data_IF_572267389934
#
_entry.id   IF_572267389934
#
_cell.length_a   1.000
_cell.length_b   1.000
_cell.length_c   1.000
_cell.angle_alpha   90.00
_cell.angle_beta   90.00
_cell.angle_gamma   90.00
#
_symmetry.space_group_name_H-M   'P 1'
#
loop_
_entity.id
_entity.type
_entity.pdbx_description
1 polymer ?
#
# COMPACT_ATOMS: atom_id res chain seq x y z
N UNK A 1 -21.57 -16.83 -1.13
CA UNK A 1 -22.28 -15.30 -1.30
C UNK A 1 -20.36 -14.79 -0.27
N UNK A 2 -20.04 -13.89 -0.79
CA UNK A 2 -19.01 -13.13 -0.65
C UNK A 2 -19.30 -12.45 0.71
N UNK A 3 -19.22 -12.38 2.08
CA UNK A 3 -18.97 -12.14 2.82
C UNK A 3 -18.74 -10.57 2.81
N UNK A 4 -17.36 -10.45 2.20
CA UNK A 4 -16.58 -8.79 2.24
C UNK A 4 -17.78 -8.38 1.13
N UNK A 5 -18.12 -8.56 0.07
CA UNK A 5 -19.13 -7.98 -1.01
C UNK A 5 -20.37 -6.86 -0.29
N UNK A 6 -21.17 -7.51 0.54
CA UNK A 6 -21.75 -7.33 1.25
C UNK A 6 -21.94 -6.47 2.12
N UNK A 7 -20.69 -6.33 2.86
CA UNK A 7 -20.51 -4.79 3.87
C UNK A 7 -20.49 -3.48 3.27
N UNK A 8 -21.38 -2.47 3.75
CA UNK A 8 -21.47 -1.22 3.12
C UNK A 8 -20.25 -0.61 3.86
N UNK A 9 -19.70 0.30 2.71
CA UNK A 9 -18.36 1.04 3.10
C UNK A 9 -18.94 2.40 3.35
N UNK A 10 -18.64 3.00 4.46
CA UNK A 10 -18.87 4.40 5.12
C UNK A 10 -18.11 5.81 4.36
N UNK A 11 -18.59 6.60 4.28
CA UNK A 11 -18.11 7.42 3.74
C UNK A 11 -17.92 8.60 5.11
N UNK A 12 -16.47 9.27 5.29
CA UNK A 12 -16.06 9.71 6.38
C UNK A 12 -16.50 11.35 5.83
N UNK A 13 -16.60 12.08 7.01
CA UNK A 13 -16.67 13.34 6.43
C UNK A 13 -15.52 14.03 5.71
N UNK A 14 -15.65 14.79 5.01
CA UNK A 14 -15.03 15.87 3.98
C UNK A 14 -14.34 14.64 2.73
N UNK A 15 -15.19 13.42 2.24
CA UNK A 15 -14.94 12.57 1.21
C UNK A 15 -16.25 12.68 0.73
N UNK A 16 -15.78 12.53 -1.05
CA UNK A 16 -16.68 12.45 -2.08
C UNK A 16 -16.25 11.16 -2.82
N UNK A 17 -17.89 10.64 -3.10
CA UNK A 17 -17.24 9.67 -3.85
C UNK A 17 -18.32 9.73 -4.93
N UNK A 18 -17.80 9.79 -6.38
CA UNK A 18 -18.74 9.83 -7.56
C UNK A 18 -18.65 8.24 -8.52
N UNK A 19 -19.65 7.96 -9.13
CA UNK A 19 -19.28 6.66 -10.13
C UNK A 19 -20.22 7.30 -11.34
N UNK A 20 -18.87 7.18 -12.41
CA UNK A 20 -19.54 8.17 -13.82
C UNK A 20 -18.93 7.37 -14.76
N UNK A 21 -19.54 6.39 -15.95
CA UNK A 21 -18.74 6.03 -17.14
C UNK A 21 -18.16 4.61 -16.83
N UNK A 22 -17.84 4.00 -15.76
CA UNK A 22 -17.46 2.93 -15.64
C UNK A 22 -16.16 3.06 -14.60
N UNK A 23 -16.00 4.47 -14.09
CA UNK A 23 -14.98 4.80 -13.54
C UNK A 23 -15.95 5.01 -12.17
N UNK A 24 -15.52 4.95 -11.00
CA UNK A 24 -15.58 5.31 -9.56
C UNK A 24 -13.95 6.68 -9.14
N UNK A 25 -14.65 7.52 -8.86
CA UNK A 25 -14.44 8.41 -8.24
C UNK A 25 -13.80 9.03 -6.96
N UNK A 26 -13.23 8.87 -5.96
CA UNK A 26 -13.15 9.13 -4.66
C UNK A 26 -12.18 10.33 -4.37
N UNK A 27 -12.76 11.59 -3.56
CA UNK A 27 -11.98 12.64 -3.32
C UNK A 27 -11.74 12.96 -2.20
N UNK A 28 -10.93 13.30 -1.80
CA UNK A 28 -10.84 13.76 0.58
C UNK A 28 -9.71 14.38 0.65
N UNK A 29 -9.53 14.84 1.51
CA UNK A 29 -8.62 16.10 1.95
C UNK A 29 -7.05 15.37 1.46
N UNK A 30 -6.57 14.45 1.50
CA UNK A 30 -5.35 13.66 1.04
C UNK A 30 -5.11 13.26 -0.22
N UNK A 31 -6.13 13.80 -1.38
CA UNK A 31 -5.85 13.99 -2.33
C UNK A 31 -7.43 13.17 -3.44
N UNK A 32 -6.96 12.66 -4.61
CA UNK A 32 -7.91 12.53 -5.62
C UNK A 32 -7.61 10.51 -6.17
N UNK A 33 -8.52 10.13 -5.90
CA UNK A 33 -8.15 8.79 -6.39
C UNK A 33 -9.47 8.15 -7.51
N UNK A 34 -8.68 7.64 -8.80
CA UNK A 34 -10.03 7.47 -9.54
C UNK A 34 -9.66 5.51 -9.83
N UNK A 35 -10.38 4.99 -9.68
CA UNK A 35 -10.40 3.69 -10.58
C UNK A 35 -11.40 2.78 -11.21
N UNK A 36 -10.82 2.15 -12.72
CA UNK A 36 -11.81 1.71 -13.38
C UNK A 36 -12.87 0.31 -12.76
N UNK A 37 -13.89 -0.05 -13.26
CA UNK A 37 -15.46 -0.80 -13.13
C UNK A 37 -15.56 -1.48 -14.10
N UNK A 38 -15.74 -2.58 -13.74
CA UNK A 38 -17.01 -3.21 -14.35
C UNK A 38 -18.03 -3.10 -14.52
N UNK A 39 -19.11 -2.07 -14.38
CA UNK A 39 -20.01 -1.53 -14.47
C UNK A 39 -21.08 -2.82 -15.03
N UNK A 40 -20.93 -3.72 -16.04
CA UNK A 40 -21.86 -4.74 -16.71
C UNK A 40 -21.53 -5.49 -15.21
N UNK A 41 -21.10 -6.22 -14.38
CA UNK A 41 -21.16 -6.65 -13.38
C UNK A 41 -21.30 -6.43 -12.17
N UNK A 42 -21.06 -5.09 -11.49
CA UNK A 42 -21.66 -4.32 -10.16
C UNK A 42 -21.88 -3.35 -10.51
N UNK A 43 -23.23 -2.94 -9.56
CA UNK A 43 -23.34 -1.46 -9.41
C UNK A 43 -23.24 -1.09 -7.69
N UNK A 44 -22.72 0.86 -7.76
CA UNK A 44 -22.71 0.97 -6.71
C UNK A 44 -24.26 1.98 -6.31
N UNK A 45 -24.52 1.84 -5.46
CA UNK A 45 -25.61 2.64 -5.03
C UNK A 45 -25.18 3.52 -3.77
N UNK A 46 -25.14 4.50 -3.50
CA UNK A 46 -25.02 5.77 -2.95
C UNK A 46 -26.20 6.24 -2.03
N UNK A 47 -26.15 5.69 -0.13
CA UNK A 47 -27.42 5.95 0.33
C UNK A 47 -26.36 6.17 1.86
N UNK A 48 -27.15 8.29 1.52
CA UNK A 48 -26.39 9.03 3.03
C UNK A 48 -25.13 8.56 2.88
N UNK A 49 -24.32 7.84 4.14
CA UNK A 49 -23.16 8.27 4.22
C UNK A 49 -22.43 7.07 4.25
N UNK A 50 -22.77 6.26 3.00
CA UNK A 50 -22.53 4.93 2.86
C UNK A 50 -22.64 4.81 1.58
N UNK A 51 -21.98 3.86 1.04
CA UNK A 51 -21.65 3.15 -0.65
C UNK A 51 -22.52 1.56 -0.47
N UNK A 52 -22.96 0.95 -0.81
CA UNK A 52 -23.63 -0.78 -1.26
C UNK A 52 -23.14 -0.81 -2.19
N UNK A 53 -22.22 -1.63 -2.54
CA UNK A 53 -21.62 -2.50 -3.95
C UNK A 53 -23.30 -3.67 -4.11
N UNK A 54 -23.54 -3.68 -5.09
CA UNK A 54 -24.35 -4.54 -5.63
C UNK A 54 -24.19 -5.33 -7.13
N UNK A 55 -24.44 -6.85 -7.05
CA UNK A 55 -24.16 -7.04 -8.44
C UNK A 55 -25.19 -7.67 -9.22
N UNK A 56 -25.18 -7.73 -10.39
CA UNK A 56 -26.30 -8.00 -10.71
C UNK A 56 -26.65 -9.42 -10.94
N UNK A 57 -25.96 -10.69 -11.13
CA UNK A 57 -26.00 -12.16 -11.30
C UNK A 57 -25.39 -12.81 -10.13
N UNK A 58 -25.40 -14.04 -10.02
CA UNK A 58 -24.70 -15.24 -9.48
C UNK A 58 -23.42 -15.63 -10.32
N UNK A 59 -23.04 -15.35 -11.09
CA UNK A 59 -21.60 -16.00 -11.63
C UNK A 59 -21.02 -16.34 -10.47
N UNK A 60 -19.77 -16.72 -11.14
CA UNK A 60 -18.32 -16.88 -10.43
C UNK A 60 -17.37 -16.01 -10.25
N UNK A 61 -17.38 -15.22 -11.63
CA UNK A 61 -16.82 -13.83 -11.89
C UNK A 61 -16.98 -12.67 -11.24
N UNK A 62 -19.01 -12.47 -11.39
CA UNK A 62 -19.40 -11.68 -10.79
C UNK A 62 -19.12 -11.54 -9.16
N UNK A 63 -19.71 -12.58 -8.83
CA UNK A 63 -18.97 -12.84 -7.16
C UNK A 63 -17.83 -12.74 -6.44
N UNK A 64 -16.96 -12.62 -7.46
CA UNK A 64 -15.37 -12.17 -7.13
C UNK A 64 -15.33 -10.69 -7.92
N UNK A 65 -15.76 -10.17 -8.65
CA UNK A 65 -16.02 -8.55 -8.91
C UNK A 65 -16.65 -8.05 -7.75
N UNK A 66 -17.83 -8.35 -7.11
CA UNK A 66 -18.45 -8.04 -6.02
C UNK A 66 -17.36 -7.16 -4.66
N UNK A 67 -16.52 -8.57 -4.60
CA UNK A 67 -15.94 -8.37 -3.02
C UNK A 67 -14.66 -7.45 -3.48
N UNK A 68 -14.27 -7.56 -5.04
CA UNK A 68 -12.66 -6.76 -5.34
C UNK A 68 -13.46 -5.03 -5.36
N UNK A 69 -14.33 -4.94 -6.12
CA UNK A 69 -14.72 -3.44 -6.01
C UNK A 69 -15.10 -2.81 -4.75
N UNK A 70 -15.88 -3.81 -3.58
CA UNK A 70 -16.09 -3.10 -2.40
C UNK A 70 -14.82 -2.89 -1.75
N UNK A 71 -13.65 -3.68 -2.24
CA UNK A 71 -12.10 -3.76 -0.91
C UNK A 71 -11.70 -2.56 -1.99
N UNK A 72 -11.31 -1.91 -3.41
CA UNK A 72 -10.84 -1.41 -3.75
C UNK A 72 -11.38 0.01 -3.38
N UNK A 73 -13.12 0.31 -3.56
CA UNK A 73 -13.22 1.52 -2.92
C UNK A 73 -13.48 1.96 -1.23
N UNK A 74 -13.18 0.96 -0.33
CA UNK A 74 -12.93 0.95 1.07
C UNK A 74 -11.38 1.64 1.05
N UNK A 75 -10.35 0.81 0.26
CA UNK A 75 -9.16 1.15 0.47
C UNK A 75 -8.77 2.73 -0.03
N UNK A 76 -9.45 3.16 -1.60
CA UNK A 76 -9.45 4.56 -1.24
C UNK A 76 -10.26 5.76 -0.88
N UNK A 77 -11.47 5.10 -0.18
CA UNK A 77 -11.99 6.17 1.17
C UNK A 77 -11.22 6.26 1.89
N UNK A 78 -10.28 4.64 2.62
CA UNK A 78 -9.49 5.30 3.55
C UNK A 78 -8.26 5.86 3.22
N UNK A 79 -7.55 5.27 2.24
CA UNK A 79 -6.76 6.53 1.40
C UNK A 79 -7.09 7.75 1.36
N UNK A 80 -7.84 8.25 0.92
CA UNK A 80 -7.62 9.71 0.61
C UNK A 80 -8.33 10.21 2.31
N UNK A 81 -8.72 9.66 3.02
CA UNK A 81 -8.88 10.46 4.16
C UNK A 81 -7.97 10.16 5.15
N UNK A 82 -7.86 8.76 5.80
CA UNK A 82 -6.23 8.85 6.44
C UNK A 82 -5.05 8.74 5.94
N UNK A 83 -5.30 8.11 4.60
CA UNK A 83 -4.08 7.46 4.12
C UNK A 83 -3.59 6.75 4.86
N UNK A 84 -2.12 5.56 3.93
CA UNK A 84 -1.55 4.55 4.29
C UNK A 84 -0.25 4.55 4.36
N UNK A 85 0.48 4.26 5.61
CA UNK A 85 1.74 4.35 6.02
C UNK A 85 2.45 2.94 5.82
N UNK A 86 3.44 2.91 5.55
CA UNK A 86 4.88 1.45 5.95
C UNK A 86 5.99 1.94 6.07
N UNK A 87 6.02 1.45 7.05
CA UNK A 87 7.87 1.73 7.84
C UNK A 87 8.50 0.61 7.34
N UNK A 88 10.07 0.52 6.65
CA UNK A 88 10.86 -0.13 6.50
C UNK A 88 11.94 0.41 7.69
N UNK A 89 12.54 -0.42 7.92
CA UNK A 89 13.24 -0.67 8.87
C UNK A 89 15.08 -1.31 8.16
N UNK A 90 16.34 -0.15 8.13
CA UNK A 90 17.40 -0.86 7.71
C UNK A 90 18.49 -0.99 8.85
N UNK A 91 18.79 -2.20 8.68
CA UNK A 91 19.42 -3.03 9.80
C UNK A 91 21.30 -3.51 8.97
N UNK A 92 22.19 -2.78 9.39
CA UNK A 92 23.24 -2.86 8.96
C UNK A 92 24.17 -1.88 9.38
N UNK A 93 25.67 -2.36 9.56
CA UNK A 93 26.62 -1.48 10.02
C UNK A 93 26.90 -0.64 8.76
N UNK A 94 27.18 0.91 9.01
CA UNK A 94 27.05 1.50 7.73
C UNK A 94 26.18 1.78 6.36
N UNK A 95 24.76 1.35 6.91
CA UNK A 95 23.58 1.28 6.19
C UNK A 95 23.20 2.70 6.56
N UNK A 96 22.84 3.66 5.31
CA UNK A 96 22.18 4.88 5.48
C UNK A 96 21.05 4.91 4.32
N UNK A 97 20.26 6.35 4.80
CA UNK A 97 18.88 6.53 3.57
C UNK A 97 19.02 7.81 4.09
N UNK A 98 18.70 8.64 2.75
CA UNK A 98 18.54 10.09 2.95
C UNK A 98 17.56 10.49 1.73
N UNK A 99 16.43 11.33 1.92
CA UNK A 99 15.78 11.77 0.91
C UNK A 99 16.68 13.01 0.29
N UNK A 100 17.03 12.62 -0.91
CA UNK A 100 17.11 14.18 -1.83
C UNK A 100 16.01 14.71 -2.60
N UNK A 101 15.49 15.41 -2.42
CA UNK A 101 14.32 15.93 -3.13
C UNK A 101 12.97 14.63 -3.76
N UNK A 102 13.24 14.03 -4.98
CA UNK A 102 12.56 13.22 -5.30
C UNK A 102 13.16 11.85 -5.16
N UNK A 103 14.29 12.14 -4.97
CA UNK A 103 15.22 10.55 -4.69
C UNK A 103 14.96 10.34 -3.41
N UNK A 104 14.98 9.18 -3.42
CA UNK A 104 15.61 8.02 -2.24
C UNK A 104 17.15 7.76 -2.54
N UNK A 105 18.08 7.87 -1.64
CA UNK A 105 19.43 7.31 -1.92
C UNK A 105 19.59 6.41 -0.44
N UNK A 106 20.08 5.93 -0.83
CA UNK A 106 20.34 4.42 0.01
C UNK A 106 21.86 3.68 -0.01
N UNK A 107 22.60 4.02 1.18
CA UNK A 107 23.79 3.37 1.19
C UNK A 107 23.71 1.61 2.11
N UNK A 108 24.06 0.73 1.25
CA UNK A 108 23.41 -0.77 1.58
C UNK A 108 24.16 -1.19 1.48
N UNK A 109 25.66 -1.25 1.72
CA UNK A 109 26.88 -1.86 2.11
C UNK A 109 27.16 -2.65 0.36
N UNK A 110 26.77 -1.88 -0.44
CA UNK A 110 27.57 -1.84 -2.13
C UNK A 110 28.30 -1.01 -2.51
N UNK A 111 29.12 -1.39 -3.37
CA UNK A 111 30.13 -0.31 -4.07
C UNK A 111 29.49 1.11 -4.57
N UNK A 112 28.29 1.13 -4.91
CA UNK A 112 27.39 1.91 -5.45
C UNK A 112 26.65 2.33 -4.58
N UNK A 113 25.94 3.96 -4.19
CA UNK A 113 25.05 3.99 -3.47
C UNK A 113 23.48 3.79 -4.35
N UNK A 114 22.66 3.26 -3.84
CA UNK A 114 20.77 3.32 -4.53
C UNK A 114 20.46 4.72 -4.61
N UNK A 115 19.75 5.02 -5.82
CA UNK A 115 18.93 6.02 -6.03
C UNK A 115 17.54 5.92 -6.65
N UNK A 116 16.71 5.77 -5.98
CA UNK A 116 15.01 5.88 -6.34
C UNK A 116 14.43 6.56 -6.52
N UNK A 117 13.95 6.96 -7.40
CA UNK A 117 12.77 8.21 -8.27
C UNK A 117 12.10 7.46 -7.22
N UNK A 118 11.40 8.80 -6.19
CA UNK A 118 9.96 8.31 -5.33
C UNK A 118 8.63 8.88 -6.15
N UNK A 119 7.84 7.92 -6.70
CA UNK A 119 6.81 8.36 -7.28
C UNK A 119 5.91 9.57 -7.22
N UNK A 120 5.04 9.99 -7.93
CA UNK A 120 3.80 10.82 -7.53
C UNK A 120 2.55 10.29 -6.83
N UNK A 121 2.29 11.30 -5.55
CA UNK A 121 1.27 11.11 -4.95
C UNK A 121 2.10 10.07 -3.66
N UNK A 122 3.57 9.79 -3.42
CA UNK A 122 4.43 8.98 -1.86
C UNK A 122 5.14 9.90 -1.81
N UNK A 123 4.61 10.07 -0.38
CA UNK A 123 5.97 11.34 0.41
C UNK A 123 6.77 10.04 1.16
N UNK A 124 8.33 10.11 1.19
CA UNK A 124 9.35 9.46 1.80
C UNK A 124 9.77 10.07 3.03
N UNK A 125 10.06 9.78 3.92
CA UNK A 125 10.53 10.41 5.37
C UNK A 125 11.60 9.59 5.78
N UNK A 126 12.24 9.91 6.12
CA UNK A 126 13.50 8.82 6.75
C UNK A 126 14.12 9.70 8.59
N UNK A 127 13.89 8.93 8.98
CA UNK A 127 14.43 8.96 10.37
C UNK A 127 15.22 7.77 11.16
N UNK A 128 16.52 8.37 10.76
CA UNK A 128 17.82 7.51 11.53
C UNK A 128 17.12 6.22 10.43
N UNK A 129 17.30 5.12 11.08
CA UNK A 129 17.36 3.90 10.10
C UNK A 129 16.16 3.17 9.62
N UNK A 130 14.76 4.05 9.68
CA UNK A 130 13.79 3.72 9.55
C UNK A 130 13.30 4.69 8.43
N UNK A 131 12.35 4.16 6.71
CA UNK A 131 11.98 4.35 5.92
C UNK A 131 10.58 4.65 6.11
N UNK A 132 9.64 5.74 6.32
CA UNK A 132 8.09 5.62 6.45
C UNK A 132 8.11 6.28 4.95
N UNK A 133 7.16 5.68 4.17
CA UNK A 133 6.70 5.69 3.27
C UNK A 133 5.46 6.12 3.47
N UNK A 134 4.56 7.00 3.00
CA UNK A 134 3.29 7.22 3.14
C UNK A 134 2.50 7.89 2.08
N UNK A 135 1.23 7.73 1.96
CA UNK A 135 0.46 7.85 0.16
C UNK A 135 -1.19 7.49 0.59
N UNK A 136 -2.28 8.13 -0.39
CA UNK A 136 -3.07 8.09 -0.30
C UNK A 136 -3.22 6.39 -1.24
N UNK A 137 -2.84 5.94 -2.27
CA UNK A 137 -3.09 4.72 -2.59
C UNK A 137 -2.28 3.47 -1.82
N UNK A 138 -3.11 2.72 -1.46
CA UNK A 138 -2.18 1.82 -0.98
C UNK A 138 -1.74 0.88 -1.40
N UNK A 139 -2.23 0.74 -3.04
CA UNK A 139 -1.36 -0.25 -3.70
C UNK A 139 0.14 0.51 -4.52
N UNK A 140 0.04 1.63 -4.15
CA UNK A 140 1.57 2.33 -4.72
C UNK A 140 2.22 2.48 -3.60
N UNK A 141 1.98 2.68 -2.47
CA UNK A 141 2.57 2.61 -0.90
C UNK A 141 3.10 1.58 -1.03
N UNK A 142 2.48 0.16 -1.25
CA UNK A 142 2.83 -0.83 -0.90
C UNK A 142 3.72 -1.55 -1.97
N UNK A 143 3.64 -1.35 -3.74
CA UNK A 143 4.74 -1.49 -3.87
C UNK A 143 5.74 -0.96 -4.65
N UNK A 144 5.89 0.59 -3.56
CA UNK A 144 6.84 1.12 -3.57
C UNK A 144 7.90 0.56 -2.31
N UNK A 145 7.23 0.27 -1.30
CA UNK A 145 7.87 -0.24 -0.31
C UNK A 145 8.77 -1.58 -0.17
N UNK A 146 7.52 -2.39 -1.10
CA UNK A 146 8.73 -3.67 -2.19
C UNK A 146 9.62 -3.53 -2.50
N UNK A 147 9.40 -2.62 -3.89
CA UNK A 147 10.80 -2.10 -4.45
C UNK A 147 12.18 -2.18 -3.61
N UNK A 148 11.72 -0.96 -2.74
CA UNK A 148 12.35 -0.53 -1.89
C UNK A 148 13.10 -1.49 -0.43
N UNK A 149 12.42 -2.52 -0.21
CA UNK A 149 12.58 -3.53 0.57
C UNK A 149 13.72 -5.03 -0.13
N UNK A 150 13.46 -4.91 -1.67
CA UNK A 150 14.00 -5.57 -2.82
C UNK A 150 15.31 -5.11 -3.07
N UNK A 151 15.75 -3.77 -2.72
CA UNK A 151 17.23 -3.41 -3.01
C UNK A 151 18.21 -4.45 -2.07
N UNK A 152 17.80 -4.72 -1.04
CA UNK A 152 18.71 -5.30 0.39
C UNK A 152 17.38 -6.12 1.05
N UNK A 153 17.28 -7.39 0.69
CA UNK A 153 16.41 -8.28 1.46
C UNK A 153 17.36 -8.57 2.70
N UNK A 154 16.38 -8.76 3.62
CA UNK A 154 17.17 -9.36 4.92
C UNK A 154 17.91 -10.70 5.31
N UNK A 155 19.08 -10.64 5.26
CA UNK A 155 19.63 -11.92 5.31
C UNK A 155 19.51 -12.79 6.80
N UNK A 156 19.50 -14.05 6.95
CA UNK A 156 18.65 -15.04 7.84
C UNK A 156 20.00 -14.96 8.83
N UNK A 157 21.02 -14.74 9.04
CA UNK A 157 22.09 -14.51 10.31
C UNK A 157 22.36 -13.81 10.85
N UNK A 158 22.46 -12.36 10.34
CA UNK A 158 22.70 -11.37 11.63
C UNK A 158 21.19 -10.32 10.88
N UNK A 159 20.59 -10.72 10.28
CA UNK A 159 19.19 -10.05 9.61
C UNK A 159 19.90 -8.26 9.25
N UNK A 160 20.49 -8.35 8.83
CA UNK A 160 21.18 -7.20 7.92
C UNK A 160 20.17 -7.14 6.55
N UNK A 161 19.64 -6.25 6.32
CA UNK A 161 19.20 -5.58 4.95
C UNK A 161 18.19 -4.43 5.51
N UNK A 162 17.04 -4.62 4.56
CA UNK A 162 15.76 -3.63 4.65
C UNK A 162 14.58 -4.83 4.89
N UNK A 163 13.96 -4.33 6.19
CA UNK A 163 12.43 -5.30 6.43
C UNK A 163 11.66 -4.44 6.88
N UNK A 164 10.49 -5.02 6.43
CA UNK A 164 9.25 -3.94 7.19
C UNK A 164 9.40 -4.30 9.03
N UNK A 165 8.37 -3.05 9.18
CA UNK A 165 8.95 -3.17 11.03
C UNK A 165 8.34 -4.40 11.67
N UNK A 166 7.02 -4.66 11.08
CA UNK A 166 6.23 -5.72 11.32
C UNK A 166 6.44 -7.05 10.76
N UNK A 167 7.90 -7.27 10.50
CA UNK A 167 8.09 -8.32 9.68
C UNK A 167 9.43 -9.09 10.66
N UNK A 168 9.06 -10.59 11.19
CA UNK A 168 9.51 -11.07 12.03
C UNK A 168 10.42 -12.44 11.21
N UNK A 169 12.23 -12.07 11.21
CA UNK A 169 12.78 -12.77 10.00
C UNK A 169 13.09 -14.33 11.18
N UNK A 170 12.83 -15.27 10.29
CA UNK A 170 13.41 -16.68 11.48
C UNK A 170 15.31 -16.62 10.85
N UNK A 171 15.53 -16.13 12.11
CA UNK A 171 17.02 -16.62 12.15
C UNK A 171 17.66 -18.06 11.97
N UNK A 172 18.71 -18.23 11.39
CA UNK A 172 19.43 -19.54 10.78
C UNK A 172 21.15 -19.36 11.87
N UNK A 173 21.44 -20.20 12.99
CA UNK A 173 22.16 -20.61 13.56
C UNK A 173 23.47 -20.62 12.48
N UNK A 174 24.49 -19.83 12.54
CA UNK A 174 25.97 -20.32 11.71
C UNK A 174 26.83 -21.14 11.85
N UNK A 175 27.71 -21.11 11.67
CA UNK A 175 28.72 -22.69 12.06
C UNK A 175 29.22 -22.48 13.00
N UNK A 176 29.22 -21.09 13.33
CA UNK A 176 30.21 -20.90 14.92
C UNK A 176 28.77 -21.42 16.24
N UNK A 177 27.92 -22.43 15.52
CA UNK A 177 27.30 -22.55 16.95
C UNK A 177 27.17 -23.89 17.03
N UNK A 178 27.35 -24.62 16.10
CA UNK A 178 27.42 -25.78 16.31
C UNK A 178 28.49 -26.52 17.44
N UNK A 179 28.26 -26.27 19.08
CA UNK A 179 29.31 -27.22 19.96
C UNK A 179 28.41 -28.55 20.27
#
# INVERSE_FOLDING_TARGET
MSRVGKMPVAIPAGVKVNVANGIFTVEGPKGKLSQDCHTEAVDFKIEGDHVLVTRKDDELQTRAYHGLYRSLLNNMVTGVSTGFTKTLVINGVGYRAEVQGKLLVMALGYSNDFSVIIPEGIEVKVDQLKVIISGASKEAVGQFASQVRKLRGPEPYKGKGIRYEDEIIKRKVGKSGVK
#
